data_IF_120957987135
#
_entry.id   IF_120957987135
#
_cell.length_a   1.000
_cell.length_b   1.000
_cell.length_c   1.000
_cell.angle_alpha   90.00
_cell.angle_beta   90.00
_cell.angle_gamma   90.00
#
_symmetry.space_group_name_H-M   'P 1'
#
loop_
_entity.id
_entity.type
_entity.pdbx_description
1 polymer ?
#
# COMPACT_ATOMS: atom_id res chain seq x y z
N UNK A 1 -48.21 0.60 -31.77
CA UNK A 1 -47.23 0.70 -31.98
C UNK A 1 -46.18 1.48 -31.54
N UNK A 2 -46.15 1.54 -30.04
CA UNK A 2 -45.64 2.09 -29.13
C UNK A 2 -44.92 1.21 -28.32
N UNK A 3 -45.02 0.00 -27.76
CA UNK A 3 -44.62 -0.96 -27.17
C UNK A 3 -43.38 -1.38 -27.71
N UNK A 4 -43.30 -1.79 -28.63
CA UNK A 4 -41.59 -2.31 -29.57
C UNK A 4 -40.07 -1.49 -29.96
N UNK A 5 -40.92 -0.18 -29.81
CA UNK A 5 -39.84 1.08 -29.45
C UNK A 5 -39.28 1.44 -28.57
N UNK A 6 -39.55 0.99 -26.86
CA UNK A 6 -39.47 1.03 -25.49
C UNK A 6 -38.60 -0.32 -25.53
N UNK A 7 -38.56 -1.65 -26.29
CA UNK A 7 -37.92 -2.44 -25.61
C UNK A 7 -36.80 -2.34 -26.32
N UNK A 8 -36.66 -2.04 -27.37
CA UNK A 8 -35.24 -1.84 -28.01
C UNK A 8 -34.23 -0.70 -27.56
N UNK A 9 -35.17 0.20 -27.12
CA UNK A 9 -34.68 1.37 -25.72
C UNK A 9 -33.70 0.85 -24.76
N UNK A 10 -34.03 -0.34 -24.35
CA UNK A 10 -33.84 -0.88 -23.08
C UNK A 10 -32.92 -1.92 -23.32
N UNK A 11 -32.67 -2.39 -24.26
CA UNK A 11 -31.31 -3.56 -24.49
C UNK A 11 -30.15 -3.18 -24.99
N UNK A 12 -30.55 -1.87 -25.85
CA UNK A 12 -29.20 -1.20 -26.26
C UNK A 12 -28.24 -0.08 -24.72
N UNK A 13 -28.86 -0.10 -23.59
CA UNK A 13 -28.01 0.39 -22.59
C UNK A 13 -27.37 -0.55 -21.42
N UNK A 14 -27.89 -1.90 -22.11
CA UNK A 14 -27.20 -3.02 -21.25
C UNK A 14 -25.79 -3.57 -22.42
N UNK A 15 -25.96 -3.11 -23.37
CA UNK A 15 -24.76 -3.68 -24.22
C UNK A 15 -23.29 -2.54 -24.53
N UNK A 16 -23.71 -1.50 -24.03
CA UNK A 16 -22.55 -0.40 -23.72
C UNK A 16 -21.71 -0.21 -22.57
N UNK A 17 -21.16 -1.29 -21.80
CA UNK A 17 -20.05 -1.34 -20.46
C UNK A 17 -19.35 -2.52 -21.27
N UNK A 18 -18.87 -2.48 -22.00
CA UNK A 18 -17.82 -2.40 -22.73
C UNK A 18 -16.41 -1.69 -22.33
N UNK A 19 -16.68 -1.43 -20.68
CA UNK A 19 -15.26 -1.13 -20.08
C UNK A 19 -13.81 -1.65 -21.06
N UNK A 20 -13.44 -0.61 -21.91
CA UNK A 20 -11.73 -1.14 -21.82
C UNK A 20 -11.20 -0.92 -20.73
N UNK A 21 -11.74 -1.95 -19.91
CA UNK A 21 -11.24 -2.20 -18.34
C UNK A 21 -9.32 -2.14 -18.94
N UNK A 22 -8.80 -1.17 -18.76
CA UNK A 22 -6.99 -1.67 -18.95
C UNK A 22 -7.04 -2.60 -17.78
N UNK A 23 -6.23 -4.03 -18.01
CA UNK A 23 -5.72 -4.64 -16.79
C UNK A 23 -4.76 -4.11 -16.44
N UNK A 24 -4.54 -3.29 -15.16
CA UNK A 24 -3.97 -2.63 -14.43
C UNK A 24 -3.07 -3.97 -13.46
N UNK A 25 -2.24 -3.73 -13.70
CA UNK A 25 -0.85 -4.38 -13.20
C UNK A 25 -0.25 -4.08 -11.81
N UNK A 26 0.01 -4.42 -11.04
CA UNK A 26 -0.19 -4.80 -9.71
C UNK A 26 1.70 -5.12 -9.55
N UNK A 27 2.90 -4.68 -9.31
CA UNK A 27 3.82 -5.58 -8.56
C UNK A 27 3.97 -5.33 -7.05
N UNK A 28 3.73 -6.57 -6.56
CA UNK A 28 3.62 -6.91 -5.30
C UNK A 28 4.94 -6.89 -4.57
N UNK A 29 5.67 -6.33 -3.25
CA UNK A 29 6.65 -6.27 -2.64
C UNK A 29 6.32 -7.05 -0.97
N UNK A 30 6.70 -7.59 -1.02
CA UNK A 30 7.04 -8.05 1.04
C UNK A 30 8.17 -7.03 1.53
N UNK A 31 7.92 -7.27 2.72
CA UNK A 31 9.00 -6.67 3.71
C UNK A 31 10.39 -7.70 4.31
N UNK A 32 11.36 -7.21 4.65
CA UNK A 32 12.19 -8.60 5.78
C UNK A 32 12.40 -6.89 6.77
N UNK A 33 12.64 -8.15 7.61
CA UNK A 33 12.65 -7.40 8.80
C UNK A 33 14.46 -6.75 9.08
N UNK A 34 14.28 -5.57 9.85
CA UNK A 34 16.30 -5.03 10.34
C UNK A 34 16.63 -4.71 11.42
N UNK A 35 15.45 -4.45 12.52
CA UNK A 35 15.63 -4.32 13.63
C UNK A 35 16.28 -5.54 14.90
N UNK A 36 15.03 -6.32 14.10
CA UNK A 36 15.14 -8.02 15.08
C UNK A 36 14.63 -8.02 16.56
N UNK A 37 14.67 -6.64 17.37
CA UNK A 37 13.83 -6.62 18.42
C UNK A 37 13.24 -7.82 19.31
N UNK A 38 12.39 -8.50 18.62
CA UNK A 38 11.69 -9.36 18.68
C UNK A 38 11.56 -10.65 17.37
N UNK A 39 11.99 -11.45 17.57
CA UNK A 39 11.45 -12.60 16.56
C UNK A 39 10.23 -13.19 16.26
N UNK A 40 9.21 -12.63 16.87
CA UNK A 40 7.94 -12.91 16.65
C UNK A 40 7.19 -11.66 15.92
N UNK A 41 7.43 -10.43 16.55
CA UNK A 41 6.83 -9.13 15.45
C UNK A 41 7.65 -8.73 14.59
N UNK A 42 9.12 -9.68 14.04
CA UNK A 42 9.48 -10.00 13.12
C UNK A 42 8.76 -10.85 11.91
N UNK A 43 9.11 -11.64 12.19
CA UNK A 43 7.87 -13.03 11.75
C UNK A 43 6.01 -12.66 11.32
N UNK A 44 5.64 -12.00 12.19
CA UNK A 44 4.39 -11.07 11.76
C UNK A 44 4.22 -10.08 10.99
N UNK A 45 5.31 -9.45 10.96
CA UNK A 45 5.55 -7.91 10.07
C UNK A 45 5.96 -8.87 8.47
N UNK A 46 6.75 -9.55 8.21
CA UNK A 46 7.57 -10.27 7.42
C UNK A 46 5.85 -11.07 6.48
N UNK A 47 5.17 -11.79 7.18
CA UNK A 47 3.85 -12.72 6.79
C UNK A 47 2.96 -11.62 6.66
N UNK A 48 2.62 -10.74 7.24
CA UNK A 48 1.23 -9.90 6.73
C UNK A 48 0.88 -8.23 6.03
N UNK A 49 3.00 -7.79 6.03
CA UNK A 49 2.53 -6.56 5.61
C UNK A 49 3.49 -6.69 3.96
N UNK A 50 2.93 -5.83 2.89
CA UNK A 50 3.60 -5.60 2.08
C UNK A 50 2.98 -4.10 1.78
N UNK A 51 3.55 -3.96 0.04
CA UNK A 51 2.89 -2.89 -0.46
C UNK A 51 2.70 -3.24 -2.17
N UNK A 52 1.61 -2.49 -2.89
CA UNK A 52 1.99 -2.89 -4.34
C UNK A 52 2.23 -1.77 -5.16
N UNK A 53 2.92 -1.69 -6.34
CA UNK A 53 3.17 -0.29 -6.84
C UNK A 53 2.39 -0.64 -8.66
N UNK A 54 1.72 0.44 -8.27
CA UNK A 54 0.72 0.57 -9.58
C UNK A 54 1.00 1.56 -10.80
N UNK A 55 0.50 1.58 -11.95
CA UNK A 55 0.51 2.95 -12.47
C UNK A 55 -0.83 3.24 -11.99
N UNK A 56 -0.45 5.04 -11.74
CA UNK A 56 -2.29 5.39 -11.34
C UNK A 56 -2.30 6.54 -12.07
N UNK A 57 -1.62 6.49 -13.00
CA UNK A 57 -1.73 7.70 -14.46
C UNK A 57 -0.76 7.52 -15.20
N UNK A 58 -0.96 8.40 -16.78
CA UNK A 58 0.33 8.53 -17.50
C UNK A 58 1.72 8.89 -16.66
N UNK A 59 0.92 10.26 -15.43
CA UNK A 59 2.08 10.87 -15.08
C UNK A 59 2.24 10.30 -13.32
N UNK A 60 1.84 9.52 -13.00
CA UNK A 60 1.75 8.95 -12.05
C UNK A 60 2.18 7.43 -11.47
N UNK A 61 2.56 6.95 -10.12
CA UNK A 61 2.35 5.95 -9.61
C UNK A 61 2.29 5.96 -8.48
N UNK A 62 1.56 4.57 -7.96
CA UNK A 62 0.48 4.49 -6.49
C UNK A 62 1.70 3.31 -5.87
N UNK A 63 1.72 3.37 -4.69
CA UNK A 63 2.27 2.64 -3.90
C UNK A 63 1.07 2.20 -3.01
N UNK A 64 0.32 1.31 -2.89
CA UNK A 64 -0.35 0.89 -2.05
C UNK A 64 0.06 -0.03 -0.85
N UNK A 65 -0.08 0.73 0.61
CA UNK A 65 0.71 -0.44 1.81
C UNK A 65 -0.63 -1.11 2.34
N UNK A 66 -0.10 -2.27 2.68
CA UNK A 66 -1.47 -2.96 3.14
C UNK A 66 -1.03 -4.56 4.37
N UNK A 67 -1.56 -4.00 5.12
CA UNK A 67 -1.99 -4.94 6.49
C UNK A 67 -3.13 -5.75 6.51
N UNK A 68 -3.19 -6.87 5.82
CA UNK A 68 -3.97 -8.03 5.39
C UNK A 68 -4.08 -8.72 6.32
N UNK A 69 -3.16 -9.14 7.43
CA UNK A 69 -2.93 -10.66 8.47
C UNK A 69 -3.77 -10.06 9.31
N UNK A 70 -4.15 -11.16 10.82
CA UNK A 70 -4.53 -11.43 11.67
C UNK A 70 -4.69 -10.45 12.66
N UNK A 71 -3.27 -10.62 12.77
CA UNK A 71 -2.15 -9.85 14.07
C UNK A 71 -1.86 -8.80 14.41
N UNK A 72 -1.80 -8.41 15.72
CA UNK A 72 -1.43 -6.95 15.89
C UNK A 72 -0.31 -6.37 15.78
N UNK A 73 -0.38 -5.59 14.62
CA UNK A 73 0.33 -5.07 14.07
C UNK A 73 -0.05 -3.67 13.27
N UNK A 74 0.33 -2.60 13.69
CA UNK A 74 -0.03 -1.04 12.29
C UNK A 74 1.69 -0.28 12.20
N UNK A 75 1.18 -0.51 10.73
CA UNK A 75 2.61 0.17 10.14
C UNK A 75 1.96 1.98 10.45
N UNK A 76 3.10 2.58 11.14
CA UNK A 76 2.92 3.55 11.83
C UNK A 76 3.84 4.78 11.18
N UNK A 77 4.68 4.20 10.53
CA UNK A 77 5.94 5.18 9.10
C UNK A 77 6.23 4.38 8.01
N UNK A 78 6.21 5.20 7.38
CA UNK A 78 6.86 5.02 5.59
C UNK A 78 7.66 5.81 5.68
N UNK A 79 8.68 5.50 4.73
CA UNK A 79 10.09 6.00 4.44
C UNK A 79 10.47 5.58 2.79
N UNK A 80 10.36 6.23 1.89
CA UNK A 80 11.50 5.90 0.75
C UNK A 80 12.56 6.48 0.75
N UNK A 81 13.50 6.04 0.62
CA UNK A 81 14.95 6.05 -0.26
C UNK A 81 15.00 5.71 -1.64
N UNK A 82 15.52 7.02 -2.42
CA UNK A 82 15.56 7.05 -3.75
C UNK A 82 16.70 8.17 -4.02
N UNK A 83 17.64 6.95 -3.99
CA UNK A 83 19.05 7.34 -4.54
C UNK A 83 19.62 8.28 -5.71
N UNK A 84 18.10 7.84 -6.73
CA UNK A 84 18.06 8.57 -7.71
C UNK A 84 16.23 9.45 -8.04
N UNK A 85 16.62 10.49 -8.27
CA UNK A 85 15.15 10.99 -7.82
C UNK A 85 14.30 10.63 -9.09
N UNK A 86 13.66 9.91 -8.90
CA UNK A 86 12.22 9.20 -9.87
C UNK A 86 10.87 9.67 -9.82
N UNK A 87 10.77 10.03 -8.64
CA UNK A 87 9.66 10.36 -8.18
C UNK A 87 9.47 11.92 -7.21
N UNK A 88 8.41 12.37 -7.47
CA UNK A 88 8.23 13.44 -6.39
C UNK A 88 6.74 13.54 -5.89
N UNK A 89 6.43 13.82 -4.39
CA UNK A 89 5.12 13.85 -3.72
C UNK A 89 4.11 14.28 -4.26
N UNK A 90 3.03 13.37 -4.43
CA UNK A 90 1.95 14.07 -5.10
C UNK A 90 0.62 14.66 -4.37
N UNK A 91 0.22 13.60 -3.78
CA UNK A 91 -0.67 12.85 -3.07
C UNK A 91 -1.08 11.91 -1.81
N UNK A 92 -2.01 11.65 -1.10
CA UNK A 92 -2.92 10.29 -0.84
C UNK A 92 -3.71 10.13 -1.37
N UNK A 93 -4.05 9.28 -1.96
CA UNK A 93 -5.02 8.45 -3.10
C UNK A 93 -6.28 7.78 -2.21
N UNK A 94 -5.80 6.65 -1.18
CA UNK A 94 -6.91 5.72 -0.63
C UNK A 94 -6.07 5.78 1.07
N UNK A 95 -7.52 5.92 1.68
CA UNK A 95 -6.97 5.43 3.47
C UNK A 95 -8.18 4.98 3.57
N UNK A 96 -7.95 3.93 4.53
CA UNK A 96 -9.36 3.14 5.44
C UNK A 96 -9.60 3.71 6.38
N UNK A 97 -10.87 3.94 7.00
CA UNK A 97 -11.61 4.36 7.24
C UNK A 97 -11.03 4.91 9.08
N UNK A 98 -9.69 4.21 9.43
CA UNK A 98 -9.13 4.38 10.92
C UNK A 98 -7.86 4.56 10.12
N UNK A 99 -7.74 5.54 8.95
CA UNK A 99 -6.04 5.34 8.50
C UNK A 99 -6.27 7.27 8.78
N UNK A 100 -4.93 7.86 9.14
CA UNK A 100 -4.80 9.00 9.09
C UNK A 100 -3.31 9.39 9.19
N UNK A 101 -2.53 9.96 8.02
CA UNK A 101 -1.09 10.13 7.79
C UNK A 101 -0.90 11.37 7.36
N UNK A 102 0.39 11.98 7.73
CA UNK A 102 0.72 13.50 7.48
C UNK A 102 2.32 13.06 6.86
N UNK A 103 3.21 14.20 6.05
CA UNK A 103 4.00 14.02 5.57
C UNK A 103 5.43 14.68 6.60
N UNK A 104 6.02 13.88 6.88
CA UNK A 104 7.38 14.17 7.28
C UNK A 104 7.44 13.45 8.56
N UNK A 105 8.35 12.22 8.51
CA UNK A 105 7.77 11.08 9.98
C UNK A 105 8.99 11.25 11.24
N UNK A 106 8.02 11.68 12.35
CA UNK A 106 9.03 11.64 13.33
C UNK A 106 9.69 9.89 14.09
N UNK A 107 11.01 9.54 13.49
CA UNK A 107 12.38 10.45 13.40
C UNK A 107 12.37 10.23 11.93
N UNK A 108 12.75 11.18 11.41
CA UNK A 108 12.51 11.53 9.59
C UNK A 108 13.36 10.62 8.81
N UNK A 109 14.07 9.39 9.68
CA UNK A 109 14.73 8.24 9.37
C UNK A 109 14.15 6.64 9.81
N UNK A 110 14.41 6.33 9.08
CA UNK A 110 13.75 4.60 9.41
C UNK A 110 14.94 3.90 10.70
N UNK A 111 14.31 3.69 11.58
CA UNK A 111 14.88 3.20 12.88
C UNK A 111 15.36 1.69 12.58
N UNK A 112 16.77 1.52 12.86
CA UNK A 112 17.42 0.38 12.71
C UNK A 112 18.71 0.30 11.30
N UNK A 113 17.52 1.38 9.91
CA UNK A 113 17.92 1.66 8.66
C UNK A 113 19.68 2.24 8.30
N UNK A 114 20.03 2.63 9.14
CA UNK A 114 21.45 2.92 9.50
C UNK A 114 22.11 2.22 8.95
N UNK A 115 22.04 0.54 9.39
CA UNK A 115 22.78 -0.32 9.18
C UNK A 115 22.68 -0.89 8.02
N UNK A 116 21.74 -0.58 7.70
CA UNK A 116 21.61 -0.96 5.85
C UNK A 116 21.82 0.21 4.89
N UNK A 117 22.56 1.11 5.34
CA UNK A 117 22.57 2.41 4.68
C UNK A 117 21.02 3.18 4.21
N UNK A 118 20.56 2.78 5.22
CA UNK A 118 18.94 3.12 3.91
C UNK A 118 18.90 5.00 4.82
N UNK A 119 18.36 5.93 3.73
CA UNK A 119 18.27 7.38 3.86
C UNK A 119 17.20 8.07 3.17
N UNK A 120 16.26 8.47 4.26
CA UNK A 120 14.73 8.91 3.74
C UNK A 120 14.84 9.77 3.07
N UNK A 121 14.29 10.01 1.98
CA UNK A 121 13.98 11.18 0.93
C UNK A 121 12.59 11.63 1.12
N UNK A 122 11.68 10.53 1.00
CA UNK A 122 10.51 11.00 1.23
C UNK A 122 9.68 9.87 2.97
N UNK A 123 8.83 10.39 4.18
CA UNK A 123 8.19 9.98 5.12
C UNK A 123 7.41 10.54 5.14
N UNK A 124 6.77 9.48 6.12
CA UNK A 124 5.23 10.06 6.47
C UNK A 124 5.04 8.95 7.76
N UNK A 125 4.05 9.47 8.40
CA UNK A 125 4.01 9.27 9.77
C UNK A 125 2.46 9.16 10.05
N UNK A 126 1.72 8.82 11.16
CA UNK A 126 0.45 8.49 11.32
C UNK A 126 0.42 9.72 12.18
N UNK A 127 -0.93 10.55 12.05
CA UNK A 127 -1.22 11.46 13.21
C UNK A 127 -1.54 10.99 14.64
N UNK A 128 -1.46 11.70 15.32
CA UNK A 128 -1.57 11.41 16.97
C UNK A 128 -3.00 10.96 17.14
N UNK A 129 -3.40 10.07 17.94
CA UNK A 129 -2.29 8.95 18.28
C UNK A 129 -1.80 7.84 17.22
N UNK A 130 -0.70 7.42 17.53
CA UNK A 130 -0.02 6.82 16.24
C UNK A 130 -0.18 5.30 15.98
N UNK A 131 -0.05 4.67 16.76
CA UNK A 131 -0.26 3.22 15.80
C UNK A 131 -1.94 3.40 15.51
N UNK A 132 -2.68 3.90 16.66
CA UNK A 132 -4.02 3.87 16.54
C UNK A 132 -4.71 4.47 15.08
N UNK A 133 -4.17 5.34 14.27
CA UNK A 133 -4.01 5.87 13.52
C UNK A 133 -3.43 5.15 11.92
N UNK A 134 -2.46 4.68 12.60
CA UNK A 134 -1.51 3.91 11.41
C UNK A 134 -2.52 2.75 11.32
N UNK A 135 -2.01 2.08 9.74
CA UNK A 135 -2.34 0.89 8.82
C UNK A 135 -2.37 -0.87 9.67
N UNK A 136 -3.88 -0.32 10.60
CA UNK A 136 -3.83 -2.25 11.20
C UNK A 136 -3.75 -2.85 10.63
N UNK A 137 -4.64 -4.52 10.66
CA UNK A 137 -5.12 -5.35 10.28
C UNK A 137 -6.37 -4.95 9.95
N UNK A 138 -6.59 -5.33 8.32
CA UNK A 138 -7.60 -5.25 7.44
C UNK A 138 -7.38 -3.78 7.07
N UNK A 139 -6.36 -2.74 6.65
CA UNK A 139 -6.76 -1.29 6.52
C UNK A 139 -5.15 -1.35 5.27
N UNK A 140 -5.57 0.01 4.43
CA UNK A 140 -4.61 0.38 3.53
C UNK A 140 -4.40 1.79 3.50
N UNK A 141 -2.95 2.11 2.85
CA UNK A 141 -2.85 3.43 2.33
C UNK A 141 -2.48 3.69 1.02
N UNK A 142 -2.65 4.31 0.14
CA UNK A 142 -2.76 4.74 -0.81
C UNK A 142 -1.68 5.89 -0.99
N UNK A 143 -0.43 5.64 -1.65
CA UNK A 143 0.33 7.38 -1.61
C UNK A 143 0.88 7.54 -2.96
N UNK A 144 0.39 8.42 -3.64
CA UNK A 144 0.73 8.25 -4.67
C UNK A 144 2.12 9.72 -5.59
N UNK A 145 2.61 9.64 -6.50
CA UNK A 145 3.62 10.42 -6.53
C UNK A 145 3.45 10.62 -8.30
N UNK A 146 4.05 12.00 -8.76
CA UNK A 146 4.76 11.97 -9.74
C UNK A 146 5.55 11.42 -10.42
N UNK A 147 5.52 11.02 -11.57
CA UNK A 147 7.07 10.61 -11.96
C UNK A 147 7.94 11.81 -12.22
N UNK A 148 9.50 12.30 -12.10
CA UNK A 148 10.19 12.53 -12.83
C UNK A 148 10.14 12.95 -14.42
N UNK A 149 10.47 13.87 -14.63
CA UNK A 149 10.66 14.14 -16.46
C UNK A 149 11.12 12.94 -16.79
N UNK A 150 10.72 12.03 -17.74
CA UNK A 150 11.28 11.10 -18.37
C UNK A 150 11.60 9.61 -17.79
N UNK A 151 10.74 9.60 -16.67
CA UNK A 151 10.64 8.24 -16.00
C UNK A 151 9.36 7.66 -16.11
N UNK A 152 9.21 6.47 -15.54
CA UNK A 152 7.78 6.02 -15.62
C UNK A 152 7.94 4.61 -14.35
N UNK A 153 6.46 3.96 -14.57
CA UNK A 153 6.95 2.85 -13.89
C UNK A 153 7.73 2.22 -14.17
N UNK A 154 7.79 1.52 -15.43
CA UNK A 154 9.42 0.67 -15.51
C UNK A 154 10.85 0.92 -14.81
N UNK A 155 11.32 2.60 -14.50
CA UNK A 155 12.41 3.06 -14.01
C UNK A 155 11.98 2.52 -12.32
N UNK A 156 10.82 2.94 -11.75
CA UNK A 156 10.63 2.46 -10.44
C UNK A 156 11.04 0.91 -9.55
N UNK A 157 10.09 0.68 -10.87
CA UNK A 157 10.12 -1.02 -10.61
C UNK A 157 11.37 -1.65 -10.72
N UNK A 158 12.55 -1.17 -11.37
CA UNK A 158 13.80 -1.55 -12.05
C UNK A 158 14.72 -0.96 -10.70
N UNK A 159 14.49 -0.01 -10.32
CA UNK A 159 14.88 0.61 -9.13
C UNK A 159 14.69 0.04 -7.88
N UNK A 160 13.62 -0.12 -7.21
CA UNK A 160 12.97 -1.33 -6.03
C UNK A 160 13.85 -2.67 -6.60
N UNK A 161 13.71 -3.79 -7.67
CA UNK A 161 14.20 -4.76 -7.63
C UNK A 161 16.07 -4.86 -8.11
N UNK A 162 16.78 -3.34 -8.26
CA UNK A 162 17.94 -3.92 -8.10
C UNK A 162 19.06 -3.05 -6.77
N UNK A 163 17.51 -2.22 -5.72
CA UNK A 163 17.68 -1.93 -4.45
C UNK A 163 18.51 -0.38 -4.53
N UNK A 164 18.57 0.31 -5.79
CA UNK A 164 18.90 1.56 -5.87
C UNK A 164 17.33 2.49 -5.53
N UNK A 165 16.31 2.09 -5.53
CA UNK A 165 15.12 2.76 -4.23
C UNK A 165 14.81 1.56 -3.20
N UNK A 166 14.83 2.07 -2.01
CA UNK A 166 13.89 1.24 -1.59
C UNK A 166 12.97 2.03 -0.40
N UNK A 167 11.85 1.32 -0.08
CA UNK A 167 10.87 1.73 0.81
C UNK A 167 11.23 0.64 2.76
N UNK A 168 11.06 1.77 3.01
CA UNK A 168 11.36 1.15 4.91
C UNK A 168 9.66 1.64 5.29
N UNK A 169 9.30 0.79 6.22
CA UNK A 169 8.24 0.70 7.65
C UNK A 169 9.21 0.38 8.29
N UNK A 170 7.81 1.56 9.53
CA UNK A 170 8.40 1.04 10.71
C UNK A 170 6.68 1.00 11.50
N UNK A 171 6.72 -0.36 11.91
CA UNK A 171 5.95 -0.71 12.09
C UNK A 171 5.37 -0.90 14.17
N UNK A 172 4.92 -0.49 14.55
CA UNK A 172 4.33 -0.62 16.07
C UNK A 172 3.19 -1.25 16.57
N UNK A 173 2.70 -1.66 17.38
CA UNK A 173 1.30 -2.08 18.25
C UNK A 173 1.63 -3.68 18.00
N UNK A 174 2.46 -3.88 18.33
CA UNK A 174 2.53 -5.72 18.46
C UNK A 174 1.83 -6.01 19.43
N UNK A 175 1.43 -7.06 19.41
CA UNK A 175 0.63 -7.80 20.92
C UNK A 175 1.78 -8.09 22.22
N UNK A 176 3.22 -7.82 21.75
CA UNK A 176 4.58 -8.32 22.56
C UNK A 176 4.36 -6.88 23.04
N UNK A 177 3.47 -5.47 22.30
CA UNK A 177 4.10 -4.28 23.20
C UNK A 177 5.30 -3.55 21.99
N UNK A 178 5.56 -4.32 21.68
CA UNK A 178 7.39 -3.65 20.49
C UNK A 178 6.89 -2.83 19.42
N UNK A 179 8.00 -2.28 18.66
CA UNK A 179 8.17 -2.22 17.25
C UNK A 179 9.30 -2.96 16.57
N UNK A 180 9.14 -2.55 15.41
CA UNK A 180 10.22 -3.46 14.24
C UNK A 180 9.94 -2.58 12.97
N UNK A 181 11.49 -2.06 12.69
CA UNK A 181 11.79 -1.69 11.12
C UNK A 181 11.86 -2.76 10.32
N UNK A 182 11.51 -2.14 9.07
CA UNK A 182 11.30 -3.14 7.84
C UNK A 182 11.65 -2.80 6.59
N UNK A 183 12.33 -3.19 5.51
CA UNK A 183 12.93 -2.42 4.50
C UNK A 183 12.42 -3.66 3.42
N UNK A 184 11.66 -3.29 2.28
CA UNK A 184 11.39 -4.24 1.13
C UNK A 184 12.06 -5.13 0.41
N UNK A 185 12.22 -6.00 0.03
CA UNK A 185 13.36 -7.18 -0.63
C UNK A 185 13.81 -6.88 -2.25
N UNK A 186 14.55 -6.23 -2.56
CA UNK A 186 14.67 -6.25 -3.67
C UNK A 186 14.73 -7.88 -4.77
N UNK A 187 13.26 -7.77 -5.36
CA UNK A 187 12.72 -9.42 -5.60
C UNK A 187 12.46 -8.86 -7.67
N UNK A 188 12.27 -9.84 -8.24
CA UNK A 188 11.98 -9.47 -9.29
C UNK A 188 10.40 -9.96 -9.55
N UNK A 189 9.76 -9.18 -8.46
CA UNK A 189 7.78 -9.80 -8.73
C UNK A 189 7.38 -9.44 -9.94
N UNK A 190 6.43 -10.75 -10.43
CA UNK A 190 5.94 -10.92 -11.74
C UNK A 190 4.40 -10.30 -11.78
N UNK A 191 4.33 -9.49 -12.66
CA UNK A 191 3.05 -8.14 -12.52
C UNK A 191 1.81 -9.25 -12.22
N UNK A 192 1.09 -9.13 -11.48
CA UNK A 192 -0.15 -9.61 -11.29
C UNK A 192 -1.15 -8.79 -11.45
N UNK A 193 -2.70 -9.20 -12.51
CA UNK A 193 -3.61 -8.28 -12.52
C UNK A 193 -4.11 -7.77 -10.84
N UNK A 194 -3.90 -6.15 -11.27
CA UNK A 194 -4.76 -5.81 -9.67
C UNK A 194 -5.65 -5.87 -9.32
N UNK A 195 -6.92 -6.55 -10.20
CA UNK A 195 -8.00 -7.14 -9.75
C UNK A 195 -8.09 -7.79 -8.42
N UNK A 196 -6.67 -8.84 -8.36
CA UNK A 196 -6.58 -9.79 -7.40
C UNK A 196 -6.71 -8.64 -5.66
N UNK A 197 -5.72 -7.78 -6.01
CA UNK A 197 -5.65 -7.03 -4.60
C UNK A 197 -6.86 -6.22 -4.35
N UNK A 198 -8.08 -5.88 -5.06
CA UNK A 198 -8.94 -5.22 -5.42
C UNK A 198 -10.55 -6.21 -4.49
N UNK A 199 -9.79 -7.75 -4.89
CA UNK A 199 -10.84 -8.63 -4.56
C UNK A 199 -10.16 -9.30 -3.44
N UNK A 200 -9.17 -9.81 -2.54
CA UNK A 200 -8.80 -9.36 -1.20
C UNK A 200 -9.30 -8.32 -0.17
N UNK A 201 -9.05 -6.66 -0.84
CA UNK A 201 -9.25 -5.66 0.28
C UNK A 201 -10.82 -6.17 0.11
N UNK A 202 -11.72 -6.15 -1.20
CA UNK A 202 -13.35 -6.39 -0.65
C UNK A 202 -13.61 -7.55 0.02
N UNK A 203 -13.34 -8.44 -0.19
CA UNK A 203 -13.60 -9.68 0.33
C UNK A 203 -13.18 -9.30 2.52
N UNK A 204 -12.14 -8.56 2.68
CA UNK A 204 -11.91 -8.00 4.06
C UNK A 204 -12.93 -6.97 4.23
N UNK A 205 -13.25 -6.29 3.69
CA UNK A 205 -14.32 -4.97 3.73
C UNK A 205 -15.57 -5.64 4.02
N UNK A 206 -16.08 -6.38 3.35
CA UNK A 206 -17.26 -7.17 3.44
C UNK A 206 -17.43 -8.08 5.13
N UNK A 207 -16.06 -8.64 5.42
CA UNK A 207 -15.77 -9.84 6.82
C UNK A 207 -16.07 -8.29 7.80
N UNK A 208 -15.22 -7.30 7.74
CA UNK A 208 -15.17 -6.39 8.54
C UNK A 208 -16.65 -5.94 9.03
N UNK A 209 -17.51 -5.36 7.81
CA UNK A 209 -18.61 -4.83 7.87
C UNK A 209 -19.58 -5.73 8.68
N UNK A 210 -19.48 -7.59 8.51
CA UNK A 210 -20.11 -7.66 8.74
C UNK A 210 -19.71 -8.03 10.26
N UNK A 211 -18.47 -8.19 10.99
CA UNK A 211 -18.65 -8.23 12.47
C UNK A 211 -19.16 -6.80 13.39
N UNK A 212 -19.24 -5.80 12.37
CA UNK A 212 -19.69 -4.43 12.77
C UNK A 212 -21.05 -4.52 13.91
N UNK A 213 -22.14 -5.63 12.43
CA UNK A 213 -23.12 -5.97 12.81
C UNK A 213 -23.52 -6.98 13.81
N UNK A 214 -23.08 -7.86 14.26
CA UNK A 214 -22.68 -8.90 15.09
C UNK A 214 -22.52 -8.73 16.73
N UNK A 215 -21.91 -7.07 16.76
CA UNK A 215 -21.23 -6.60 17.91
C UNK A 215 -22.15 -5.54 18.45
N UNK A 216 -22.98 -5.16 17.64
CA UNK A 216 -24.08 -4.35 18.03
C UNK A 216 -25.87 -4.70 18.36
N UNK A 217 -25.23 -6.03 18.75
CA UNK A 217 -26.96 -6.71 18.60
C UNK A 217 -26.69 -7.65 20.50
#
# INVERSE_FOLDING_TARGET
MKKHFVVHLMVSMLFLVFFFSSSVFAYNYGFENITNNNAGDAAIGEAQLSFSVTKYSDTQVQFLFQNIGPEDSSIADIYFDDDVPLMTWSSFSLMGDGVSFSEGAKPGNLPGGKAFSFSSDYSYDSDSPVQPNGINPGEVLGIVFDYTDGYGLDQIIAALNDGSMSVGIHVQGFASGGSEGFVNTPTNPVPEPASMVLLGIGLLGVAGVSRKKILNK
#
